data_IF_221788050312
#
_entry.id   IF_221788050312
#
_cell.length_a   1.000
_cell.length_b   1.000
_cell.length_c   1.000
_cell.angle_alpha   90.00
_cell.angle_beta   90.00
_cell.angle_gamma   90.00
#
_symmetry.space_group_name_H-M   'P 1'
#
loop_
_entity.id
_entity.type
_entity.pdbx_description
1 polymer ?
#
# COMPACT_ATOMS: atom_id res chain seq x y z
N UNK A 1 -21.03 3.04 -25.42
CA UNK A 1 -20.15 1.66 -25.21
C UNK A 1 -21.22 0.58 -25.31
N UNK A 2 -22.60 0.63 -24.87
CA UNK A 2 -23.67 -0.21 -24.65
C UNK A 2 -24.77 0.26 -25.08
N UNK A 3 -25.38 0.70 -26.76
CA UNK A 3 -26.26 1.37 -27.36
C UNK A 3 -26.98 -0.05 -27.64
N UNK A 4 -26.37 -1.21 -28.15
CA UNK A 4 -27.40 -2.48 -28.71
C UNK A 4 -27.68 -3.23 -27.63
N UNK A 5 -28.20 -3.59 -27.68
CA UNK A 5 -29.18 -4.96 -26.53
C UNK A 5 -28.40 -6.68 -26.92
N UNK A 6 -26.66 -6.19 -26.71
CA UNK A 6 -26.14 -7.15 -26.67
C UNK A 6 -25.87 -8.62 -25.54
N UNK A 7 -25.75 -9.87 -26.34
CA UNK A 7 -25.62 -11.23 -25.12
C UNK A 7 -24.59 -11.32 -25.30
N UNK A 8 -23.43 -11.93 -23.90
CA UNK A 8 -22.64 -12.36 -24.01
C UNK A 8 -22.55 -13.92 -24.62
N UNK A 9 -22.13 -14.17 -25.13
CA UNK A 9 -22.28 -15.58 -25.41
C UNK A 9 -21.80 -16.98 -24.77
N UNK A 10 -21.14 -16.41 -24.14
CA UNK A 10 -20.12 -17.19 -22.99
C UNK A 10 -21.48 -17.40 -21.63
N UNK A 11 -21.55 -16.29 -21.06
CA UNK A 11 -22.30 -15.82 -19.80
C UNK A 11 -23.90 -16.25 -20.10
N UNK A 12 -24.34 -16.01 -21.28
CA UNK A 12 -26.10 -15.75 -22.04
C UNK A 12 -26.59 -15.04 -20.68
N UNK A 13 -25.75 -13.95 -20.71
CA UNK A 13 -26.16 -12.79 -19.85
C UNK A 13 -26.25 -11.09 -20.53
N UNK A 14 -26.75 -10.17 -20.94
CA UNK A 14 -26.67 -8.94 -21.08
C UNK A 14 -25.15 -8.36 -21.12
N UNK A 15 -24.19 -8.04 -22.46
CA UNK A 15 -23.56 -7.96 -22.41
C UNK A 15 -22.88 -6.73 -21.18
N UNK A 16 -24.18 -5.46 -21.46
CA UNK A 16 -23.80 -4.67 -20.07
C UNK A 16 -23.63 -5.10 -18.48
N UNK A 17 -24.31 -6.17 -18.19
CA UNK A 17 -23.98 -6.90 -17.35
C UNK A 17 -23.04 -7.63 -16.83
N UNK A 18 -22.56 -8.02 -17.73
CA UNK A 18 -20.84 -8.55 -17.81
C UNK A 18 -19.84 -7.71 -17.91
N UNK A 19 -19.85 -6.99 -18.54
CA UNK A 19 -19.09 -5.55 -18.25
C UNK A 19 -19.27 -4.87 -17.45
N UNK A 20 -20.86 -4.75 -16.31
CA UNK A 20 -20.42 -4.21 -15.26
C UNK A 20 -19.75 -4.80 -14.32
N UNK A 21 -19.88 -6.36 -14.41
CA UNK A 21 -19.08 -7.02 -13.14
C UNK A 21 -18.07 -7.19 -13.54
N UNK A 22 -17.22 -7.38 -14.54
CA UNK A 22 -15.18 -7.13 -15.09
C UNK A 22 -15.45 -5.79 -14.05
N UNK A 23 -15.67 -4.73 -14.22
CA UNK A 23 -14.93 -3.25 -13.52
C UNK A 23 -15.40 -2.74 -12.43
N UNK A 24 -16.70 -3.42 -11.96
CA UNK A 24 -17.06 -2.93 -10.49
C UNK A 24 -16.04 -2.93 -9.22
N UNK A 25 -15.54 -4.17 -9.26
CA UNK A 25 -14.55 -4.65 -8.44
C UNK A 25 -13.22 -3.62 -8.22
N UNK A 26 -13.12 -2.67 -8.81
CA UNK A 26 -11.76 -2.04 -8.50
C UNK A 26 -11.62 -1.04 -7.54
N UNK A 27 -12.99 -0.50 -6.94
CA UNK A 27 -13.02 0.08 -5.37
C UNK A 27 -12.77 -1.08 -4.52
N UNK A 28 -13.05 -1.91 -4.13
CA UNK A 28 -13.73 -3.11 -3.27
C UNK A 28 -11.68 -3.96 -3.48
N UNK A 29 -11.37 -3.96 -4.54
CA UNK A 29 -10.03 -4.82 -4.62
C UNK A 29 -9.11 -3.31 -3.76
N UNK A 30 -9.23 -2.28 -4.01
CA UNK A 30 -7.83 -1.31 -2.85
C UNK A 30 -8.38 -1.44 -1.64
N UNK A 31 -10.14 -1.55 -1.69
CA UNK A 31 -9.93 -1.62 -0.30
C UNK A 31 -9.67 -2.92 0.48
N UNK A 32 -9.54 -4.30 -0.17
CA UNK A 32 -9.17 -5.47 0.23
C UNK A 32 -7.35 -5.49 0.50
N UNK A 33 -6.70 -4.59 -0.67
CA UNK A 33 -5.42 -4.29 -1.06
C UNK A 33 -5.11 -3.70 0.81
N UNK A 34 -5.86 -2.36 1.48
CA UNK A 34 -4.90 -1.99 1.94
C UNK A 34 -5.87 -2.02 3.60
N UNK A 35 -6.75 -3.18 3.69
CA UNK A 35 -6.74 -4.03 4.60
C UNK A 35 -6.11 -5.38 5.09
N UNK A 36 -5.68 -6.16 4.04
CA UNK A 36 -4.36 -6.89 4.18
C UNK A 36 -3.31 -6.50 4.76
N UNK A 37 -3.08 -5.14 4.59
CA UNK A 37 -1.70 -4.61 4.90
C UNK A 37 -2.10 -2.83 5.54
N UNK A 38 -2.93 -2.50 6.44
CA UNK A 38 -3.39 -1.62 7.10
C UNK A 38 -2.52 -1.19 8.28
N UNK A 39 -1.82 0.37 8.47
CA UNK A 39 -1.78 0.88 8.90
C UNK A 39 -2.37 1.59 10.55
N UNK A 40 -3.67 0.83 10.13
CA UNK A 40 -4.91 1.42 11.46
C UNK A 40 -4.34 1.46 12.67
N UNK A 41 -4.80 1.92 13.74
CA UNK A 41 -4.91 1.44 14.93
C UNK A 41 -5.90 2.08 16.22
N UNK A 42 -6.01 1.61 17.09
CA UNK A 42 -7.26 1.82 17.71
C UNK A 42 -7.41 3.17 18.01
N UNK A 43 -7.85 4.07 18.47
CA UNK A 43 -7.84 5.21 18.45
C UNK A 43 -9.56 5.92 18.48
N UNK A 44 -9.10 7.04 19.64
CA UNK A 44 -10.59 7.92 19.91
C UNK A 44 -10.72 9.17 18.98
N UNK A 45 -9.92 9.16 18.40
CA UNK A 45 -9.67 10.68 17.03
C UNK A 45 -9.86 10.47 16.23
N UNK A 46 -11.40 10.81 15.65
CA UNK A 46 -11.67 10.46 14.05
C UNK A 46 -10.81 11.23 12.94
N UNK A 47 -9.75 12.51 13.12
CA UNK A 47 -9.03 12.77 12.22
C UNK A 47 -7.50 11.47 12.18
N UNK A 48 -7.28 11.21 13.03
CA UNK A 48 -6.10 9.74 12.96
C UNK A 48 -6.60 8.67 12.25
N UNK A 49 -7.77 8.42 11.99
CA UNK A 49 -8.52 7.06 11.27
C UNK A 49 -8.70 7.92 9.59
N UNK A 50 -8.85 8.74 9.05
CA UNK A 50 -8.74 9.35 8.10
C UNK A 50 -6.85 9.02 7.46
N UNK A 51 -6.01 9.64 8.98
CA UNK A 51 -4.41 9.65 8.53
C UNK A 51 -4.21 8.56 8.30
N UNK A 52 -4.62 7.52 8.83
CA UNK A 52 -4.41 5.87 9.12
C UNK A 52 -4.80 5.45 7.21
N UNK A 53 -6.01 5.91 6.80
CA UNK A 53 -6.13 5.17 5.69
C UNK A 53 -5.86 6.17 4.35
N UNK A 54 -5.09 7.70 4.56
CA UNK A 54 -4.43 8.45 3.69
C UNK A 54 -3.06 7.10 3.66
N UNK A 55 -2.41 6.69 4.61
CA UNK A 55 -1.26 5.88 4.70
C UNK A 55 -1.86 4.88 3.89
N UNK A 56 -2.50 3.59 3.72
CA UNK A 56 -2.62 2.86 3.31
C UNK A 56 -3.09 2.72 2.00
N UNK A 57 -3.87 3.73 1.23
CA UNK A 57 -3.93 4.06 0.46
C UNK A 57 -2.88 4.60 -0.81
N UNK A 58 -2.01 5.67 0.02
CA UNK A 58 -0.46 6.40 -0.56
C UNK A 58 0.23 4.88 -0.65
N UNK A 59 -0.06 3.63 0.32
CA UNK A 59 1.10 3.43 -0.64
C UNK A 59 1.26 2.33 -1.10
N UNK A 60 -0.17 1.53 -1.06
CA UNK A 60 -0.95 0.54 -2.45
C UNK A 60 -0.51 1.26 -3.39
N UNK A 61 -0.87 2.77 -3.86
CA UNK A 61 -0.56 3.71 -5.02
C UNK A 61 0.64 3.77 -5.47
N UNK A 62 1.57 3.97 -4.29
CA UNK A 62 3.39 4.12 -4.59
C UNK A 62 3.73 2.96 -5.32
N UNK A 63 3.18 1.62 -4.69
CA UNK A 63 3.47 0.45 -5.03
C UNK A 63 3.15 -0.06 -6.33
N UNK A 64 1.68 0.89 -6.67
CA UNK A 64 1.41 0.47 -8.75
C UNK A 64 2.20 1.42 -9.54
N UNK A 65 2.38 2.24 -9.12
CA UNK A 65 3.66 3.36 -9.88
C UNK A 65 4.82 2.60 -9.77
N UNK A 66 5.19 2.25 -8.76
CA UNK A 66 6.59 1.34 -8.62
C UNK A 66 6.79 0.15 -9.45
N UNK A 67 5.70 -0.50 -9.44
CA UNK A 67 5.63 -1.97 -9.86
C UNK A 67 5.58 -1.49 -11.66
N UNK A 68 4.59 -0.37 -12.06
CA UNK A 68 4.66 0.12 -13.70
C UNK A 68 6.06 0.28 -14.24
N UNK A 69 6.77 1.23 -13.43
CA UNK A 69 7.96 1.89 -13.95
C UNK A 69 9.47 0.58 -13.56
N UNK A 70 9.07 -0.32 -13.20
CA UNK A 70 10.58 -1.42 -13.44
C UNK A 70 10.30 -2.26 -14.16
N UNK A 71 10.88 -2.01 -15.35
CA UNK A 71 11.23 -3.22 -16.00
C UNK A 71 11.32 -4.96 -15.64
N UNK A 72 11.76 -4.91 -14.74
CA UNK A 72 12.97 -6.26 -14.45
C UNK A 72 12.20 -6.56 -12.55
N UNK A 73 11.33 -7.68 -12.64
CA UNK A 73 10.50 -8.40 -11.79
C UNK A 73 9.96 -7.62 -10.79
N UNK A 74 8.37 -7.81 -10.57
CA UNK A 74 7.24 -7.57 -9.45
C UNK A 74 8.23 -7.91 -8.31
N UNK A 75 8.13 -7.26 -7.35
CA UNK A 75 8.67 -6.89 -5.98
C UNK A 75 7.30 -7.17 -5.21
N UNK A 76 7.35 -8.36 -4.61
CA UNK A 76 6.51 -8.14 -3.36
C UNK A 76 5.95 -7.36 -2.68
N UNK A 77 5.20 -7.01 -3.10
CA UNK A 77 3.90 -5.60 -2.17
C UNK A 77 4.62 -5.57 -0.49
N UNK A 78 4.58 -6.33 0.21
CA UNK A 78 4.96 -6.63 1.45
C UNK A 78 6.09 -6.10 1.28
N UNK A 79 7.77 -6.61 0.46
CA UNK A 79 8.75 -5.90 0.60
C UNK A 79 8.89 -4.53 0.17
N UNK A 80 8.18 -4.18 -0.70
CA UNK A 80 8.04 -2.79 -0.89
C UNK A 80 7.86 -2.07 -0.37
N UNK A 81 6.55 -1.97 0.69
CA UNK A 81 6.66 -1.21 1.95
C UNK A 81 7.14 -1.36 2.75
N UNK A 82 7.80 -2.65 3.70
CA UNK A 82 9.04 -2.83 4.37
C UNK A 82 10.65 -1.80 3.69
N UNK A 83 10.75 -1.82 2.90
CA UNK A 83 11.99 -0.75 2.01
C UNK A 83 11.44 0.45 2.33
N UNK A 84 10.16 0.77 1.79
CA UNK A 84 9.19 2.35 2.13
C UNK A 84 9.37 2.77 3.78
N UNK A 85 9.15 1.59 4.62
CA UNK A 85 9.26 2.35 6.07
C UNK A 85 10.83 2.11 6.36
N UNK A 86 11.67 1.64 6.10
CA UNK A 86 12.96 1.49 6.23
C UNK A 86 13.79 3.00 5.54
N UNK A 87 13.30 3.71 4.79
CA UNK A 87 13.42 4.71 4.17
C UNK A 87 13.08 5.85 4.31
N UNK A 88 12.38 5.62 5.15
CA UNK A 88 11.52 6.55 5.89
C UNK A 88 11.91 7.14 7.02
N UNK A 89 12.59 5.71 7.90
CA UNK A 89 13.02 6.26 9.00
C UNK A 89 14.52 6.34 9.13
N UNK A 90 15.35 6.22 8.50
CA UNK A 90 16.57 5.84 7.83
C UNK A 90 17.15 7.33 8.66
N UNK A 91 16.60 8.54 7.97
CA UNK A 91 16.90 9.69 8.13
C UNK A 91 16.74 10.35 9.60
N UNK A 92 15.55 9.52 10.53
CA UNK A 92 15.65 9.97 11.86
C UNK A 92 16.64 9.02 12.45
N UNK A 93 16.30 7.63 12.31
CA UNK A 93 17.81 6.99 13.33
C UNK A 93 19.21 7.62 12.57
N UNK A 94 19.69 7.95 11.93
CA UNK A 94 20.74 8.88 12.09
C UNK A 94 20.91 9.68 12.86
N UNK A 95 19.73 10.82 12.64
CA UNK A 95 19.67 11.83 13.90
C UNK A 95 19.73 11.54 15.14
N UNK A 96 18.64 10.32 15.34
CA UNK A 96 19.02 10.15 16.73
C UNK A 96 20.30 8.99 17.56
N UNK A 97 21.20 8.39 16.65
CA UNK A 97 22.24 7.51 17.23
C UNK A 97 23.60 8.88 17.79
N UNK A 98 23.21 10.32 17.16
CA UNK A 98 24.26 11.66 17.76
C UNK A 98 23.74 11.62 18.92
N UNK A 99 22.50 11.66 19.35
CA UNK A 99 22.43 12.01 20.29
C UNK A 99 22.71 12.09 21.60
N UNK A 100 23.34 12.44 22.79
CA UNK A 100 23.66 12.09 23.96
C UNK A 100 22.27 11.44 24.55
N UNK A 101 23.23 10.49 25.91
CA UNK A 101 22.53 9.57 26.55
C UNK A 101 21.60 8.39 26.05
N UNK A 102 21.81 8.25 24.64
CA UNK A 102 21.29 7.18 23.82
C UNK A 102 21.70 5.90 24.75
N UNK A 103 20.81 4.80 24.94
CA UNK A 103 21.76 3.58 25.22
C UNK A 103 22.16 2.69 24.47
N UNK A 104 23.76 2.44 24.92
CA UNK A 104 24.32 1.45 23.15
C UNK A 104 24.03 0.36 23.18
N UNK A 105 23.02 -0.22 23.96
CA UNK A 105 22.16 -1.42 22.67
C UNK A 105 21.12 -0.87 21.79
N UNK A 106 20.77 0.28 21.89
CA UNK A 106 19.90 1.19 20.76
C UNK A 106 20.69 1.68 19.63
N UNK A 107 21.42 2.64 20.11
CA UNK A 107 23.17 3.32 19.72
C UNK A 107 23.74 1.58 18.51
N UNK A 108 23.57 0.37 18.84
CA UNK A 108 24.38 -0.59 18.33
C UNK A 108 22.99 -1.16 17.37
N UNK A 109 22.12 -0.85 17.54
CA UNK A 109 20.85 -1.44 16.73
C UNK A 109 20.75 -0.79 15.69
N UNK A 110 20.93 0.43 15.88
CA UNK A 110 20.82 1.61 14.87
C UNK A 110 22.03 1.59 14.02
N UNK A 111 22.85 1.41 14.62
CA UNK A 111 24.46 1.40 13.24
C UNK A 111 24.03 0.20 12.37
N UNK A 112 23.66 -1.04 12.57
CA UNK A 112 23.30 -2.73 12.05
C UNK A 112 22.30 -2.50 11.45
N UNK A 113 21.25 -1.10 11.45
CA UNK A 113 20.72 -0.78 10.56
C UNK A 113 20.57 -0.18 9.46
N UNK A 114 21.49 0.56 9.41
CA UNK A 114 22.25 1.64 8.19
C UNK A 114 23.31 0.41 7.33
N UNK A 115 23.54 -0.97 7.66
CA UNK A 115 24.30 -1.88 6.29
C UNK A 115 23.54 -2.72 5.68
#
# INVERSE_FOLDING_TARGET
MHHAPTIDPQKQKPEMITFYNSTKGGVDTLDQKCAIYSTSRRTQRWPMVVFYRMLDVSAANAYIISSMNQSQKKVFRLNFMKRLAEDLIEPHLRRRVNQFGLQRELQNAIRGFSK
#
